data_IF_602715133765
#
_entry.id   IF_602715133765
#
_cell.length_a   1.000
_cell.length_b   1.000
_cell.length_c   1.000
_cell.angle_alpha   90.00
_cell.angle_beta   90.00
_cell.angle_gamma   90.00
#
_symmetry.space_group_name_H-M   'P 1'
#
loop_
_entity.id
_entity.type
_entity.pdbx_description
1 polymer ?
#
# COMPACT_ATOMS: atom_id res chain seq x y z
N UNK A 1 -15.81 -7.17 22.81
CA UNK A 1 -13.93 -7.15 23.31
C UNK A 1 -13.87 -8.03 21.83
N UNK A 2 -13.05 -7.80 20.70
CA UNK A 2 -12.42 -8.14 20.06
C UNK A 2 -11.64 -6.78 19.04
N UNK A 3 -10.17 -6.55 19.02
CA UNK A 3 -9.66 -5.48 18.52
C UNK A 3 -8.15 -5.60 18.53
N UNK A 4 -7.67 -6.87 19.21
CA UNK A 4 -5.84 -6.84 18.52
C UNK A 4 -5.97 -8.10 17.74
N UNK A 5 -6.95 -8.91 17.09
CA UNK A 5 -6.60 -9.51 16.20
C UNK A 5 -6.53 -8.73 14.66
N UNK A 6 -7.55 -7.57 14.74
CA UNK A 6 -7.92 -7.38 12.90
C UNK A 6 -6.80 -6.47 12.82
N UNK A 7 -5.85 -5.51 14.11
CA UNK A 7 -4.68 -4.76 13.49
C UNK A 7 -3.32 -5.68 12.76
N UNK A 8 -3.49 -6.89 13.93
CA UNK A 8 -2.42 -7.91 13.17
C UNK A 8 -2.56 -8.45 11.40
N UNK A 9 -4.29 -8.68 11.54
CA UNK A 9 -4.40 -8.59 10.08
C UNK A 9 -4.53 -7.53 9.18
N UNK A 10 -4.24 -6.35 9.89
CA UNK A 10 -4.33 -4.91 8.56
C UNK A 10 -2.89 -4.89 8.25
N UNK A 11 -2.25 -4.97 9.11
CA UNK A 11 -0.84 -4.74 8.74
C UNK A 11 0.32 -5.79 8.18
N UNK A 12 -0.58 -6.62 8.09
CA UNK A 12 -0.46 -8.51 7.01
C UNK A 12 -0.34 -8.29 5.68
N UNK A 13 -1.80 -7.49 5.85
CA UNK A 13 -2.48 -7.20 4.26
C UNK A 13 -1.59 -5.82 3.68
N UNK A 14 -1.26 -5.03 4.03
CA UNK A 14 0.10 -4.24 3.65
C UNK A 14 1.05 -4.59 3.48
N UNK A 15 1.69 -5.40 3.95
CA UNK A 15 2.79 -6.36 3.76
C UNK A 15 2.59 -6.99 2.36
N UNK A 16 1.86 -7.93 2.08
CA UNK A 16 1.54 -8.57 0.97
C UNK A 16 0.69 -8.06 -0.34
N UNK A 17 0.27 -6.81 0.20
CA UNK A 17 0.13 -5.57 -1.02
C UNK A 17 1.26 -5.34 -1.15
N UNK A 18 1.72 -4.96 -0.59
CA UNK A 18 3.46 -4.09 -1.22
C UNK A 18 4.29 -5.36 -1.92
N UNK A 19 4.34 -6.92 -1.39
CA UNK A 19 4.83 -7.95 -1.84
C UNK A 19 4.05 -8.30 -3.43
N UNK A 20 2.43 -8.23 -3.34
CA UNK A 20 2.06 -9.02 -4.79
C UNK A 20 2.58 -7.37 -5.68
N UNK A 21 2.45 -6.41 -5.53
CA UNK A 21 2.86 -4.98 -6.61
C UNK A 21 4.84 -5.10 -6.47
N UNK A 22 5.25 -5.18 -5.73
CA UNK A 22 6.83 -5.77 -5.69
C UNK A 22 7.17 -7.37 -6.73
N UNK A 23 6.13 -7.76 -6.58
CA UNK A 23 6.39 -9.38 -7.93
C UNK A 23 6.06 -9.20 -9.43
N UNK A 24 4.86 -8.18 -9.77
CA UNK A 24 5.07 -7.75 -11.03
C UNK A 24 5.77 -7.41 -12.01
N UNK A 25 7.00 -6.69 -11.34
CA UNK A 25 8.47 -6.09 -11.78
C UNK A 25 7.96 -5.22 -12.62
N UNK A 26 6.97 -4.59 -12.23
CA UNK A 26 6.21 -3.21 -13.72
C UNK A 26 5.91 -2.44 -12.81
N UNK A 27 6.16 -1.13 -13.53
CA UNK A 27 5.38 0.33 -13.71
C UNK A 27 4.06 0.55 -12.88
N UNK A 28 3.49 -0.47 -14.18
CA UNK A 28 1.87 -0.34 -14.35
C UNK A 28 1.08 -1.87 -14.23
N UNK A 29 0.31 -2.00 -13.40
CA UNK A 29 -0.32 -3.35 -13.19
C UNK A 29 -1.70 -3.25 -13.65
N UNK A 30 -1.82 -4.26 -14.20
CA UNK A 30 -3.06 -4.03 -14.67
C UNK A 30 -4.11 -5.26 -14.00
N UNK A 31 -3.57 -4.72 -12.74
CA UNK A 31 -4.48 -5.36 -11.75
C UNK A 31 -6.39 -4.71 -10.90
N UNK A 32 -7.04 -5.72 -11.27
CA UNK A 32 -8.59 -4.73 -10.04
C UNK A 32 -8.53 -4.86 -8.73
N UNK A 33 -9.08 -4.45 -7.94
CA UNK A 33 -9.27 -4.20 -6.52
C UNK A 33 -9.95 -5.55 -6.23
N UNK A 34 -10.56 -5.91 -7.09
CA UNK A 34 -10.98 -7.15 -6.95
C UNK A 34 -10.24 -8.48 -6.56
N UNK A 35 -9.54 -8.61 -7.89
CA UNK A 35 -8.53 -9.57 -8.16
C UNK A 35 -6.99 -9.42 -7.18
N UNK A 36 -6.82 -8.41 -6.47
CA UNK A 36 -5.43 -8.02 -5.61
C UNK A 36 -6.76 -8.82 -4.03
N UNK A 37 -8.02 -8.42 -3.87
CA UNK A 37 -8.46 -9.08 -2.61
C UNK A 37 -8.78 -10.39 -3.10
N UNK A 38 -9.03 -11.29 -4.19
CA UNK A 38 -8.91 -12.72 -3.98
C UNK A 38 -7.42 -13.27 -3.83
N UNK A 39 -6.28 -12.47 -4.58
CA UNK A 39 -4.93 -12.90 -4.65
C UNK A 39 -4.14 -12.88 -3.37
N UNK A 40 -5.12 -12.19 -2.31
CA UNK A 40 -4.33 -11.55 -0.63
C UNK A 40 -5.03 -12.73 0.27
N UNK A 41 -6.45 -12.74 -0.40
CA UNK A 41 -7.36 -13.48 0.57
C UNK A 41 -8.60 -12.18 1.72
N UNK A 42 -8.41 -11.30 0.75
CA UNK A 42 -9.07 -10.65 1.96
C UNK A 42 -10.12 -9.53 0.79
N UNK A 43 -10.90 -8.83 1.65
CA UNK A 43 -12.26 -7.97 1.39
C UNK A 43 -11.69 -7.11 0.42
N UNK A 44 -12.52 -6.41 -0.73
CA UNK A 44 -12.40 -5.85 -1.56
C UNK A 44 -12.12 -4.16 -0.89
N UNK A 45 -12.75 -3.88 0.04
CA UNK A 45 -13.06 -2.71 0.91
C UNK A 45 -11.98 -2.52 1.40
N UNK A 46 -11.30 -4.06 1.75
CA UNK A 46 -9.85 -3.69 2.61
C UNK A 46 -8.90 -3.22 2.02
N UNK A 47 -9.08 -3.86 0.82
CA UNK A 47 -7.50 -3.45 -0.45
C UNK A 47 -8.01 -1.73 -0.85
N UNK A 48 -9.43 -1.72 -1.31
CA UNK A 48 -9.21 -0.14 -1.28
C UNK A 48 -8.72 0.95 -0.59
N UNK A 49 -9.22 0.57 0.36
CA UNK A 49 -8.94 1.49 1.46
C UNK A 49 -7.06 1.79 1.06
N UNK A 50 -6.53 0.16 1.53
CA UNK A 50 -5.15 0.58 1.81
C UNK A 50 -4.72 1.23 0.75
N UNK A 51 -5.13 0.62 -1.12
CA UNK A 51 -4.37 1.44 -1.87
C UNK A 51 -4.97 2.87 -1.93
N UNK A 52 -5.92 3.22 -1.34
CA UNK A 52 -6.23 4.69 -1.21
C UNK A 52 -5.35 5.32 -0.28
N UNK A 53 -4.18 4.40 0.87
CA UNK A 53 -3.58 5.35 1.73
C UNK A 53 -2.28 5.11 0.78
N UNK A 54 -1.93 4.70 0.12
CA UNK A 54 -0.72 4.42 -0.87
C UNK A 54 -0.79 5.50 -2.03
N UNK A 55 -1.98 5.83 -2.12
CA UNK A 55 -2.11 6.90 -3.41
C UNK A 55 -2.12 8.28 -2.73
N UNK A 56 -2.45 8.51 -1.51
CA UNK A 56 -2.68 9.47 -0.73
C UNK A 56 -0.58 9.75 0.00
N UNK A 57 0.06 8.94 0.07
CA UNK A 57 1.70 8.95 -0.03
C UNK A 57 1.94 9.05 -1.14
N UNK A 58 1.42 9.48 -2.33
CA UNK A 58 2.08 9.46 -3.28
C UNK A 58 3.23 8.11 -3.93
N UNK A 59 2.42 6.81 -3.21
CA UNK A 59 3.78 5.78 -3.67
C UNK A 59 2.64 4.76 -4.79
N UNK A 60 2.10 4.82 -5.06
CA UNK A 60 0.80 4.53 -6.19
C UNK A 60 0.29 5.28 -6.92
N UNK A 61 -0.07 5.22 -7.99
CA UNK A 61 -1.52 6.09 -8.67
C UNK A 61 -2.40 4.87 -9.16
N UNK A 62 -3.73 5.12 -8.45
CA UNK A 62 -5.01 4.23 -8.95
C UNK A 62 -5.48 4.50 -9.97
N UNK A 63 -5.61 4.24 -11.39
CA UNK A 63 -6.74 4.15 -12.63
C UNK A 63 -7.40 3.20 -12.76
N UNK A 64 -8.59 3.27 -13.76
CA UNK A 64 -9.52 2.58 -13.77
C UNK A 64 -9.24 1.36 -14.01
N UNK A 65 -8.92 0.28 -13.45
CA UNK A 65 -9.08 -1.37 -13.33
C UNK A 65 -7.35 -1.39 -13.58
N UNK A 66 -6.01 0.16 -13.51
CA UNK A 66 -4.70 -0.33 -13.13
C UNK A 66 -3.96 0.13 -12.29
N UNK A 67 -3.19 -0.11 -11.66
CA UNK A 67 -2.46 0.62 -10.47
C UNK A 67 -0.71 0.82 -10.93
N UNK A 68 -0.47 2.27 -11.05
CA UNK A 68 0.64 2.43 -11.22
C UNK A 68 1.59 2.67 -10.14
N UNK A 69 2.51 1.94 -10.00
CA UNK A 69 3.91 2.04 -9.08
C UNK A 69 4.27 3.55 -9.00
N UNK A 70 4.30 4.39 -8.51
CA UNK A 70 4.99 5.83 -8.19
C UNK A 70 6.11 5.72 -7.65
N UNK A 71 6.26 4.69 -6.25
CA UNK A 71 7.76 4.56 -5.55
C UNK A 71 7.48 2.99 -5.19
N UNK A 72 8.20 2.33 -5.58
CA UNK A 72 8.36 1.23 -5.54
C UNK A 72 9.72 0.86 -4.10
N UNK A 73 10.77 1.98 -3.87
CA UNK A 73 11.67 1.76 -2.56
C UNK A 73 10.48 1.73 -1.43
N UNK A 74 9.45 2.79 -1.68
CA UNK A 74 8.68 2.83 -0.57
C UNK A 74 7.47 1.67 -0.11
N UNK A 75 6.92 1.09 -1.44
CA UNK A 75 6.63 -0.09 -1.30
C UNK A 75 7.21 -1.13 -0.55
N UNK A 76 8.95 -1.33 -1.12
CA UNK A 76 9.79 -2.37 -0.54
C UNK A 76 9.95 -2.39 1.05
N UNK A 77 10.07 -0.93 1.33
CA UNK A 77 10.06 -0.64 3.07
C UNK A 77 8.70 -0.89 3.57
N UNK A 78 7.74 -0.82 3.23
CA UNK A 78 6.59 -1.94 3.62
C UNK A 78 6.41 -3.26 3.71
N UNK A 79 7.11 -3.87 2.72
CA UNK A 79 6.90 -4.85 2.23
C UNK A 79 7.99 -5.78 3.78
N UNK A 80 9.43 -4.89 4.20
CA UNK A 80 9.98 -5.40 5.13
C UNK A 80 10.11 -4.91 6.14
N UNK A 81 9.25 -3.67 6.56
CA UNK A 81 9.34 -2.94 8.12
C UNK A 81 7.59 -2.98 8.29
N UNK A 82 7.34 -3.35 9.70
CA UNK A 82 6.13 -4.00 9.76
C UNK A 82 5.61 -2.10 10.54
N UNK A 83 5.23 -1.41 9.51
CA UNK A 83 5.23 -0.02 9.86
C UNK A 83 5.59 0.94 8.95
N UNK A 84 4.41 1.75 8.44
CA UNK A 84 4.27 2.91 7.42
C UNK A 84 5.01 3.58 8.45
N UNK A 85 5.94 4.41 6.46
CA UNK A 85 7.05 5.21 7.08
C UNK A 85 6.53 6.50 8.02
N UNK A 86 6.24 6.56 9.34
CA UNK A 86 5.99 7.92 10.00
C UNK A 86 6.57 9.00 9.56
N UNK A 87 5.40 10.10 8.85
CA UNK A 87 6.05 11.05 8.59
C UNK A 87 6.77 11.53 8.72
N UNK A 88 8.57 11.59 8.45
CA UNK A 88 9.90 12.05 8.75
C UNK A 88 10.28 12.80 7.36
N UNK A 89 9.77 14.58 7.63
CA UNK A 89 9.96 15.41 6.34
C UNK A 89 8.88 16.25 6.14
N UNK A 90 8.19 17.06 6.65
CA UNK A 90 7.82 18.33 6.46
C UNK A 90 9.23 18.89 6.55
N UNK A 91 9.81 19.34 5.91
CA UNK A 91 11.06 20.14 6.19
C UNK A 91 10.57 21.46 6.29
N UNK A 92 11.71 21.86 6.75
CA UNK A 92 11.90 23.74 7.08
C UNK A 92 11.69 24.29 6.05
N UNK A 93 10.17 25.28 6.45
CA UNK A 93 10.37 26.48 5.85
C UNK A 93 11.06 27.62 7.08
N UNK A 94 12.51 27.90 7.03
CA UNK A 94 13.24 29.11 7.78
C UNK A 94 13.70 29.86 6.40
N UNK A 95 12.36 30.68 5.56
CA UNK A 95 13.33 31.58 4.71
C UNK A 95 12.45 32.41 5.57
N UNK A 96 13.52 33.52 5.42
CA UNK A 96 13.64 35.17 5.93
C UNK A 96 12.84 35.78 7.22
#
# INVERSE_FOLDING_TARGET
MIGLLEDVTFSAIDTHLSKALLAEESEVITLTHQQLATKLGSAREVISRHLKRFEAYGWVSLNRGTVTLLDVEALRKVADKHGFPSKAGQNVTLSQ
#
